data_IF_734446331251
#
_entry.id   IF_734446331251
#
_cell.length_a   1.000
_cell.length_b   1.000
_cell.length_c   1.000
_cell.angle_alpha   90.00
_cell.angle_beta   90.00
_cell.angle_gamma   90.00
#
_symmetry.space_group_name_H-M   'P 1'
#
loop_
_entity.id
_entity.type
_entity.pdbx_description
1 polymer ?
#
# COMPACT_ATOMS: atom_id res chain seq x y z
N UNK A 1 9.45 -10.51 -2.68
CA UNK A 1 9.66 -9.67 -3.60
C UNK A 1 11.33 -9.54 -3.63
N UNK A 2 11.57 -10.08 -5.19
CA UNK A 2 12.52 -10.41 -6.02
C UNK A 2 13.64 -8.91 -6.33
N UNK A 3 14.70 -9.03 -5.67
CA UNK A 3 15.60 -8.00 -5.98
C UNK A 3 16.07 -7.91 -7.85
N UNK A 4 15.86 -7.05 -8.38
CA UNK A 4 16.24 -6.17 -9.64
C UNK A 4 17.46 -7.36 -10.42
N UNK A 5 18.35 -7.26 -9.75
CA UNK A 5 19.23 -8.44 -10.12
C UNK A 5 18.71 -9.74 -10.02
N UNK A 6 17.86 -10.21 -8.87
CA UNK A 6 17.07 -12.10 -9.32
C UNK A 6 16.44 -12.04 -10.45
N UNK A 7 15.49 -10.66 -10.49
CA UNK A 7 14.99 -10.66 -11.91
C UNK A 7 15.17 -10.69 -12.79
N UNK A 8 16.80 -10.24 -12.98
CA UNK A 8 17.39 -9.94 -14.49
C UNK A 8 18.25 -11.41 -14.64
N UNK A 9 18.11 -12.33 -13.35
CA UNK A 9 19.06 -13.54 -13.33
C UNK A 9 17.42 -14.61 -14.05
N UNK A 10 16.45 -14.47 -13.40
CA UNK A 10 15.48 -15.15 -13.98
C UNK A 10 15.25 -14.94 -15.25
N UNK A 11 14.71 -13.73 -16.03
CA UNK A 11 14.53 -13.17 -17.17
C UNK A 11 15.05 -13.87 -17.97
N UNK A 12 16.70 -13.59 -17.93
CA UNK A 12 17.72 -14.84 -18.73
C UNK A 12 17.96 -16.30 -18.65
N UNK A 13 17.50 -16.89 -17.52
CA UNK A 13 17.08 -18.28 -17.74
C UNK A 13 16.02 -18.49 -18.71
N UNK A 14 14.69 -17.33 -18.43
CA UNK A 14 13.83 -17.56 -19.36
C UNK A 14 14.26 -17.12 -21.08
N UNK A 15 14.84 -16.40 -21.43
CA UNK A 15 15.77 -16.53 -22.53
C UNK A 15 16.10 -17.49 -22.98
N UNK A 16 17.09 -18.21 -22.24
CA UNK A 16 17.79 -19.27 -22.61
C UNK A 16 16.43 -20.88 -23.13
N UNK A 17 15.84 -20.77 -21.79
CA UNK A 17 14.05 -21.71 -22.31
C UNK A 17 14.04 -21.31 -23.66
N UNK A 18 13.09 -20.25 -23.99
CA UNK A 18 12.65 -19.10 -24.85
C UNK A 18 13.97 -20.01 -26.31
N UNK A 19 15.01 -20.19 -26.70
CA UNK A 19 16.22 -20.10 -26.89
C UNK A 19 16.11 -22.32 -27.30
N UNK A 20 16.62 -22.69 -25.73
CA UNK A 20 16.29 -24.15 -26.27
C UNK A 20 14.98 -24.86 -26.81
N UNK A 21 14.34 -24.38 -26.37
CA UNK A 21 12.31 -24.87 -26.77
C UNK A 21 12.44 -24.29 -28.36
N UNK A 22 12.25 -23.06 -28.70
CA UNK A 22 12.52 -22.92 -30.25
C UNK A 22 12.92 -23.75 -31.34
N UNK A 23 14.89 -24.34 -30.65
CA UNK A 23 15.25 -25.28 -31.32
C UNK A 23 14.59 -26.55 -31.34
N UNK A 24 13.88 -27.19 -30.77
CA UNK A 24 13.77 -28.49 -30.31
C UNK A 24 12.50 -28.53 -31.19
N UNK A 25 11.59 -27.26 -31.13
CA UNK A 25 10.20 -27.57 -31.50
C UNK A 25 10.90 -27.51 -33.08
N UNK A 26 11.23 -26.25 -33.76
CA UNK A 26 11.85 -25.87 -35.35
C UNK A 26 12.44 -27.27 -35.76
N UNK A 27 13.25 -28.07 -34.83
CA UNK A 27 13.53 -29.26 -35.53
C UNK A 27 13.40 -30.65 -35.73
N UNK A 28 12.17 -30.96 -34.49
CA UNK A 28 10.96 -31.82 -34.70
C UNK A 28 10.16 -31.82 -35.90
N UNK A 29 9.72 -30.35 -35.95
CA UNK A 29 8.83 -30.06 -37.21
C UNK A 29 9.40 -29.48 -38.69
N UNK A 30 11.01 -29.62 -38.57
CA UNK A 30 11.85 -29.56 -40.01
C UNK A 30 11.45 -30.63 -40.68
N UNK A 31 11.25 -31.02 -41.99
CA UNK A 31 11.48 -31.44 -43.17
C UNK A 31 12.70 -31.48 -43.68
N UNK A 32 13.11 -32.57 -44.32
CA UNK A 32 14.43 -32.75 -44.88
C UNK A 32 14.22 -31.63 -46.67
N UNK A 33 15.59 -31.00 -46.85
CA UNK A 33 15.38 -30.24 -47.67
C UNK A 33 15.86 -31.58 -49.10
N UNK A 34 14.83 -31.24 -50.16
CA UNK A 34 14.83 -32.15 -51.12
C UNK A 34 15.81 -31.67 -52.34
N UNK A 35 16.65 -32.04 -52.76
CA UNK A 35 17.63 -30.86 -53.72
C UNK A 35 16.87 -31.09 -54.96
N UNK A 36 15.87 -31.48 -55.49
CA UNK A 36 15.21 -32.63 -56.89
C UNK A 36 13.98 -31.85 -56.23
N UNK A 37 13.26 -30.59 -57.28
CA UNK A 37 11.99 -30.45 -57.28
C UNK A 37 10.83 -31.08 -57.20
N UNK A 38 10.61 -32.30 -56.85
CA UNK A 38 9.63 -33.00 -57.13
C UNK A 38 8.85 -33.98 -55.74
N UNK A 39 8.83 -33.22 -54.74
CA UNK A 39 8.22 -33.64 -53.32
C UNK A 39 7.59 -32.86 -52.73
N UNK A 40 5.96 -32.98 -52.97
CA UNK A 40 4.66 -32.48 -52.46
C UNK A 40 5.18 -32.28 -51.21
N UNK A 41 5.25 -30.67 -50.37
CA UNK A 41 5.22 -30.60 -49.07
C UNK A 41 3.44 -30.54 -49.18
N UNK A 42 3.09 -30.82 -48.01
CA UNK A 42 1.31 -30.16 -48.02
C UNK A 42 1.50 -28.79 -47.52
N UNK A 43 0.98 -28.42 -47.90
CA UNK A 43 0.35 -26.53 -47.25
C UNK A 43 0.64 -26.19 -45.82
N UNK A 44 -0.31 -27.01 -45.01
CA UNK A 44 -0.49 -27.17 -43.91
C UNK A 44 0.38 -27.86 -43.03
N UNK A 45 1.49 -28.30 -42.95
CA UNK A 45 2.64 -28.46 -42.70
C UNK A 45 3.89 -27.37 -42.58
N UNK A 46 4.18 -26.83 -43.53
CA UNK A 46 4.87 -25.25 -44.09
C UNK A 46 4.35 -24.00 -43.20
N UNK A 47 3.05 -23.71 -43.44
CA UNK A 47 2.29 -23.01 -42.40
C UNK A 47 2.58 -23.06 -41.02
N UNK A 48 2.47 -24.25 -39.97
CA UNK A 48 2.74 -24.85 -38.97
C UNK A 48 4.11 -24.56 -38.03
N UNK A 49 5.21 -24.77 -39.11
CA UNK A 49 6.63 -24.46 -38.87
C UNK A 49 6.74 -22.85 -38.67
N UNK A 50 6.34 -21.86 -39.82
CA UNK A 50 6.29 -21.02 -39.89
C UNK A 50 5.80 -19.83 -38.83
N UNK A 51 4.25 -20.25 -38.08
CA UNK A 51 3.70 -19.79 -37.01
C UNK A 51 4.34 -20.28 -35.74
N UNK A 52 4.92 -20.89 -35.31
CA UNK A 52 6.18 -21.33 -34.82
C UNK A 52 7.46 -20.62 -34.75
N UNK A 53 7.91 -20.43 -35.90
CA UNK A 53 9.16 -19.77 -35.95
C UNK A 53 8.94 -18.38 -35.51
N UNK A 54 7.55 -17.42 -35.96
CA UNK A 54 7.30 -16.36 -35.62
C UNK A 54 6.87 -15.99 -34.40
N UNK A 55 6.09 -17.07 -33.84
CA UNK A 55 5.77 -17.13 -31.79
C UNK A 55 7.19 -16.99 -31.28
N UNK A 56 8.08 -17.84 -31.52
CA UNK A 56 9.72 -17.76 -30.94
C UNK A 56 10.70 -16.66 -31.05
N UNK A 57 10.07 -16.55 -32.22
CA UNK A 57 11.24 -15.06 -32.44
C UNK A 57 10.32 -13.98 -31.64
N UNK A 58 8.68 -13.53 -31.74
CA UNK A 58 8.38 -12.69 -30.66
C UNK A 58 8.52 -12.60 -29.04
N UNK A 59 8.72 -13.81 -28.70
CA UNK A 59 8.64 -14.22 -27.26
C UNK A 59 10.22 -14.15 -26.55
N UNK A 60 11.28 -14.13 -27.67
CA UNK A 60 12.75 -13.86 -28.17
C UNK A 60 13.14 -12.36 -28.13
N UNK A 61 12.68 -11.68 -29.36
CA UNK A 61 12.06 -10.47 -29.13
C UNK A 61 12.33 -10.00 -27.82
N UNK A 62 11.11 -9.64 -27.43
CA UNK A 62 10.20 -9.56 -26.54
C UNK A 62 10.81 -9.53 -24.78
N UNK A 63 11.67 -10.61 -24.62
CA UNK A 63 12.21 -11.03 -23.14
C UNK A 63 13.64 -10.25 -23.65
N UNK A 64 14.44 -10.46 -24.57
CA UNK A 64 15.75 -9.49 -24.36
C UNK A 64 15.19 -8.33 -24.70
N UNK A 65 14.17 -7.85 -25.12
CA UNK A 65 14.06 -6.16 -24.46
C UNK A 65 13.82 -5.93 -22.76
N UNK A 66 12.70 -7.17 -22.52
CA UNK A 66 12.42 -7.16 -20.73
C UNK A 66 14.08 -6.72 -19.94
N UNK A 67 15.25 -7.64 -21.09
CA UNK A 67 16.57 -7.31 -20.25
C UNK A 67 16.94 -6.67 -20.18
N UNK A 68 16.97 -5.27 -21.07
CA UNK A 68 17.26 -4.17 -21.37
C UNK A 68 16.75 -3.47 -20.30
N UNK A 69 15.58 -3.08 -20.25
CA UNK A 69 14.72 -2.50 -19.34
C UNK A 69 15.44 -3.24 -17.86
N UNK A 70 15.50 -4.20 -17.42
CA UNK A 70 15.97 -4.64 -16.17
C UNK A 70 17.51 -4.03 -16.16
N UNK A 71 18.00 -4.32 -17.25
CA UNK A 71 19.25 -3.63 -16.96
C UNK A 71 19.52 -1.78 -16.71
N UNK A 72 18.78 -1.28 -17.54
CA UNK A 72 18.19 0.35 -17.68
C UNK A 72 17.94 0.73 -15.76
N UNK A 73 17.10 -0.05 -15.13
CA UNK A 73 16.83 -0.04 -14.28
C UNK A 73 17.65 -0.63 -12.97
N UNK A 74 18.65 -1.14 -13.39
CA UNK A 74 19.52 -1.11 -12.56
C UNK A 74 20.06 -0.06 -11.83
N UNK A 75 20.63 0.23 -10.11
CA UNK A 75 20.92 1.50 -9.58
C UNK A 75 22.11 1.98 -10.23
N UNK A 76 22.52 3.05 -10.83
CA UNK A 76 23.55 3.47 -11.12
C UNK A 76 25.12 3.12 -10.66
N UNK A 77 26.07 2.49 -11.15
CA UNK A 77 27.50 2.13 -10.68
C UNK A 77 28.38 3.16 -10.21
N UNK A 78 27.79 4.40 -11.34
CA UNK A 78 29.04 5.75 -10.60
C UNK A 78 28.87 5.94 -9.54
N UNK A 79 28.19 5.33 -8.59
CA UNK A 79 28.17 5.75 -6.56
C UNK A 79 29.39 5.17 -6.81
N UNK A 80 30.50 6.15 -6.36
CA UNK A 80 31.56 5.14 -5.78
C UNK A 80 30.94 4.72 -4.34
N UNK A 81 31.87 3.76 -3.99
CA UNK A 81 31.46 2.79 -2.64
C UNK A 81 31.43 3.64 -1.58
N UNK A 82 32.56 4.68 -1.21
CA UNK A 82 32.52 5.84 -0.79
C UNK A 82 31.33 6.95 -0.43
N UNK A 83 30.73 7.33 -1.71
CA UNK A 83 29.74 8.26 -2.04
C UNK A 83 28.69 7.25 -1.40
N UNK A 84 28.37 6.00 -1.30
CA UNK A 84 27.38 5.09 -1.26
C UNK A 84 27.70 4.94 0.45
N UNK A 85 28.39 4.84 1.11
CA UNK A 85 28.29 4.86 2.71
C UNK A 85 28.32 5.81 3.39
N UNK A 86 28.52 7.23 2.30
CA UNK A 86 28.39 8.36 2.67
C UNK A 86 27.10 8.93 2.65
N UNK A 87 25.92 8.57 2.05
CA UNK A 87 24.77 8.68 1.68
C UNK A 87 23.94 8.22 2.65
N UNK A 88 24.59 6.43 2.77
CA UNK A 88 24.09 5.84 4.10
C UNK A 88 23.97 6.44 5.58
N UNK A 89 25.24 7.09 5.83
CA UNK A 89 25.65 7.53 7.27
C UNK A 89 24.55 8.77 7.61
N UNK A 90 24.60 9.48 6.81
CA UNK A 90 23.68 10.77 6.28
C UNK A 90 22.12 10.18 6.60
N UNK A 91 21.69 9.33 6.00
CA UNK A 91 20.50 8.48 6.15
C UNK A 91 19.82 7.93 7.51
N UNK A 92 20.89 7.33 7.80
CA UNK A 92 21.19 7.30 9.60
C UNK A 92 20.80 8.05 10.69
N UNK A 93 21.72 9.30 10.07
CA UNK A 93 21.42 10.59 10.95
C UNK A 93 20.27 11.28 10.67
N UNK A 94 19.23 11.46 9.77
CA UNK A 94 18.22 11.17 9.36
C UNK A 94 16.89 10.77 10.26
N UNK A 95 17.76 9.84 9.88
CA UNK A 95 16.74 8.54 10.61
C UNK A 95 16.46 8.55 12.16
N UNK A 96 17.61 8.94 13.11
CA UNK A 96 17.64 9.14 14.44
C UNK A 96 16.97 10.36 14.64
N UNK A 97 17.28 11.59 14.38
CA UNK A 97 16.58 12.83 14.05
C UNK A 97 15.30 12.83 14.10
N UNK A 98 14.60 11.50 13.29
CA UNK A 98 13.07 11.99 12.87
C UNK A 98 12.76 10.78 14.19
N UNK A 99 13.45 9.69 14.47
CA UNK A 99 13.15 9.36 15.57
C UNK A 99 12.96 9.73 17.18
N UNK A 100 13.96 11.04 17.16
CA UNK A 100 13.94 12.11 18.41
C UNK A 100 12.69 12.66 18.29
N UNK A 101 12.63 12.79 16.87
CA UNK A 101 11.07 13.87 17.11
C UNK A 101 9.85 13.60 17.25
N UNK A 102 10.28 11.84 17.05
CA UNK A 102 9.01 11.47 17.43
C UNK A 102 8.87 10.81 18.80
N UNK A 103 9.67 10.44 19.54
CA UNK A 103 9.59 10.44 20.51
C UNK A 103 9.18 11.60 22.11
N UNK A 104 9.73 12.94 20.88
CA UNK A 104 9.43 13.44 21.79
C UNK A 104 8.30 14.14 21.78
N UNK A 105 7.65 14.35 20.20
CA UNK A 105 5.95 14.19 20.26
C UNK A 105 4.91 13.43 20.79
N UNK A 106 5.84 11.87 20.81
CA UNK A 106 4.68 11.14 21.97
C UNK A 106 5.01 11.62 23.23
N UNK A 107 5.62 11.30 23.86
CA UNK A 107 6.07 12.38 25.17
C UNK A 107 4.98 13.52 25.47
N UNK A 108 4.68 14.48 24.56
CA UNK A 108 4.34 15.46 25.00
C UNK A 108 2.24 14.97 24.43
N UNK A 109 2.61 14.03 23.86
CA UNK A 109 1.42 13.33 23.28
C UNK A 109 0.37 12.34 24.99
N UNK A 110 1.97 11.92 25.79
CA UNK A 110 1.28 11.10 26.80
C UNK A 110 0.62 11.76 27.77
N UNK A 111 1.67 13.28 27.91
CA UNK A 111 1.65 14.20 29.21
C UNK A 111 0.00 14.61 28.99
N UNK A 112 -0.38 15.28 27.79
CA UNK A 112 -1.78 15.94 27.24
C UNK A 112 -2.65 14.83 27.65
N UNK A 113 -2.53 13.71 27.14
CA UNK A 113 -3.38 12.10 27.32
C UNK A 113 -4.03 11.97 29.11
N UNK A 114 -2.85 11.59 29.59
CA UNK A 114 -2.84 12.18 31.39
C UNK A 114 -4.01 13.48 31.94
N UNK A 115 -3.09 14.48 31.17
CA UNK A 115 -4.10 16.06 31.69
C UNK A 115 -5.66 15.48 31.69
N UNK A 116 -6.09 15.54 30.18
CA UNK A 116 -7.13 15.15 29.97
C UNK A 116 -7.98 14.00 30.61
N UNK A 117 -7.40 12.94 30.63
CA UNK A 117 -7.87 11.96 32.00
C UNK A 117 -8.03 11.83 33.22
N UNK A 118 -7.52 12.67 33.83
CA UNK A 118 -7.42 13.44 35.09
C UNK A 118 -8.33 14.26 35.13
N UNK A 119 -8.70 15.48 34.11
CA UNK A 119 -9.74 16.58 33.97
C UNK A 119 -11.28 15.74 33.98
N UNK A 120 -11.34 14.14 33.24
CA UNK A 120 -12.50 13.23 33.24
C UNK A 120 -12.69 12.72 34.60
N UNK A 121 -11.72 12.39 35.01
CA UNK A 121 -11.79 12.00 36.52
C UNK A 121 -12.69 12.69 37.65
N UNK A 122 -11.70 13.83 37.60
CA UNK A 122 -12.55 14.99 38.55
C UNK A 122 -13.59 15.46 37.87
N UNK A 123 -14.09 15.68 36.75
CA UNK A 123 -16.13 15.95 36.06
C UNK A 123 -16.52 14.60 36.24
N UNK A 124 -16.23 13.09 36.49
CA UNK A 124 -17.12 12.19 37.11
C UNK A 124 -17.13 12.05 38.42
N UNK A 125 -16.28 12.68 39.37
CA UNK A 125 -16.14 12.52 40.64
C UNK A 125 -17.05 13.56 41.24
N UNK A 126 -16.96 14.71 40.69
CA UNK A 126 -17.96 15.81 40.96
C UNK A 126 -19.26 15.43 40.68
N UNK A 127 -19.76 15.04 39.73
CA UNK A 127 -21.74 14.62 39.23
C UNK A 127 -21.63 13.54 40.46
N UNK A 128 -20.70 12.19 40.78
CA UNK A 128 -21.10 11.40 41.74
C UNK A 128 -21.26 12.34 43.18
N UNK A 129 -20.67 13.18 43.68
CA UNK A 129 -20.89 13.76 45.02
C UNK A 129 -21.69 14.80 44.66
N UNK A 130 -22.23 15.42 43.52
CA UNK A 130 -23.53 15.96 43.26
C UNK A 130 -24.85 15.18 43.44
N UNK A 131 -24.48 13.74 43.21
CA UNK A 131 -25.94 12.92 43.16
C UNK A 131 -25.86 12.40 44.76
N UNK A 132 -24.71 12.08 45.64
CA UNK A 132 -24.58 12.04 46.93
C UNK A 132 -25.04 12.98 47.75
N UNK A 133 -24.92 14.36 47.62
CA UNK A 133 -25.46 15.29 48.23
C UNK A 133 -26.96 16.06 48.11
N UNK A 134 -27.26 15.53 47.08
CA UNK A 134 -28.69 15.89 47.23
C UNK A 134 -29.45 14.95 48.22
N UNK A 135 -29.76 15.84 49.99
CA UNK A 135 -30.68 15.72 50.85
C UNK A 135 -32.17 15.02 50.05
N UNK A 136 -32.25 13.58 50.60
CA UNK A 136 -33.79 12.96 50.82
C UNK A 136 -34.40 13.67 51.38
N UNK A 137 -35.17 15.14 51.54
CA UNK A 137 -36.24 15.72 51.65
C UNK A 137 -37.61 15.60 51.29
N UNK A 138 -37.72 14.55 51.97
CA UNK A 138 -40.11 14.41 52.22
C UNK A 138 -40.04 15.35 53.06
N UNK A 139 -40.92 16.35 52.44
CA UNK A 139 -41.61 16.97 53.81
C UNK A 139 -43.02 16.33 53.06
N UNK A 140 -43.66 15.36 53.58
CA UNK A 140 -45.13 14.88 53.87
C UNK A 140 -46.24 16.35 54.95
N UNK A 141 -47.15 17.02 54.24
CA UNK A 141 -47.32 17.90 54.17
C UNK A 141 -48.78 18.57 52.98
N UNK A 142 -50.40 17.83 53.16
CA UNK A 142 -51.14 18.72 52.20
C UNK A 142 -51.44 19.74 52.79
N UNK A 143 -51.62 20.24 51.22
CA UNK A 143 -53.19 21.30 50.91
C UNK A 143 -52.97 21.40 49.18
N UNK A 144 -54.53 21.64 49.17
CA UNK A 144 -54.52 21.40 47.87
C UNK A 144 -54.96 23.09 46.80
N UNK A 145 -54.52 22.44 45.55
CA UNK A 145 -54.95 23.77 44.23
C UNK A 145 -54.56 25.23 44.43
N UNK A 146 -54.38 25.80 43.42
CA UNK A 146 -53.47 26.83 43.08
C UNK A 146 -53.50 26.83 41.66
N UNK A 147 -54.00 27.28 40.55
CA UNK A 147 -53.44 27.55 39.32
C UNK A 147 -52.16 28.17 38.73
N UNK A 148 -51.15 28.20 38.64
CA UNK A 148 -50.85 29.27 37.33
C UNK A 148 -49.63 28.93 36.46
N UNK A 149 -50.00 28.29 35.70
CA UNK A 149 -49.17 28.47 34.03
C UNK A 149 -48.08 29.35 33.72
N UNK A 150 -46.97 28.34 33.64
CA UNK A 150 -46.45 29.10 32.22
C UNK A 150 -44.69 28.47 32.26
N UNK A 151 -44.65 27.15 31.12
CA UNK A 151 -43.53 27.16 30.14
C UNK A 151 -43.00 25.67 29.99
N UNK A 152 -43.11 25.02 29.22
CA UNK A 152 -42.75 24.67 27.94
C UNK A 152 -41.60 23.61 27.82
N UNK A 153 -41.84 22.55 27.68
CA UNK A 153 -41.83 21.95 26.48
C UNK A 153 -40.19 21.00 26.36
N UNK A 154 -40.68 20.04 26.50
CA UNK A 154 -39.94 18.59 25.89
C UNK A 154 -38.69 18.82 25.40
N UNK A 155 -37.67 17.93 25.53
CA UNK A 155 -36.95 16.66 24.78
C UNK A 155 -35.86 15.96 25.41
N UNK A 156 -36.53 14.85 24.58
CA UNK A 156 -35.68 13.69 24.62
C UNK A 156 -34.03 13.76 24.54
N UNK A 157 -33.24 13.55 24.87
CA UNK A 157 -31.67 12.54 24.76
C UNK A 157 -31.66 11.94 23.95
N UNK A 158 -31.52 11.98 22.62
CA UNK A 158 -31.18 10.43 22.10
C UNK A 158 -29.57 10.65 21.86
N UNK A 159 -29.42 8.97 22.52
CA UNK A 159 -27.72 8.95 22.10
C UNK A 159 -27.05 8.96 20.25
N UNK A 160 -26.08 9.40 20.28
CA UNK A 160 -25.14 9.75 18.36
C UNK A 160 -24.00 8.76 18.96
N UNK A 161 -24.28 7.57 18.34
CA UNK A 161 -22.67 7.20 17.87
C UNK A 161 -21.97 7.99 16.84
N UNK A 162 -20.62 8.47 17.25
CA UNK A 162 -19.69 8.59 15.67
C UNK A 162 -18.19 7.96 16.21
N UNK A 163 -18.36 6.67 15.33
CA UNK A 163 -17.07 6.19 14.82
C UNK A 163 -16.79 7.36 13.55
N UNK A 164 -15.37 8.04 13.97
CA UNK A 164 -15.22 9.09 12.79
C UNK A 164 -13.49 8.74 12.42
N UNK A 165 -13.38 7.87 11.58
CA UNK A 165 -11.94 7.91 11.03
C UNK A 165 -11.09 9.38 10.68
N UNK A 166 -9.85 9.35 10.71
CA UNK A 166 -9.59 10.98 10.37
C UNK A 166 -9.11 11.12 9.11
N UNK A 167 -9.03 12.32 8.39
CA UNK A 167 -9.04 11.97 6.90
C UNK A 167 -7.19 12.23 6.60
N UNK A 168 -7.33 11.94 5.29
CA UNK A 168 -5.64 11.71 4.58
C UNK A 168 -5.73 13.43 3.84
N UNK A 169 -4.43 13.72 3.77
CA UNK A 169 -4.47 14.75 3.16
C UNK A 169 -3.99 15.29 1.94
N UNK A 170 -4.63 15.54 1.30
CA UNK A 170 -4.46 15.93 -0.18
C UNK A 170 -3.46 16.50 -0.59
N UNK A 171 -2.55 16.19 -1.34
CA UNK A 171 -1.29 17.17 -2.40
C UNK A 171 -2.01 16.79 -3.28
N UNK A 172 -2.06 18.30 -3.91
CA UNK A 172 -2.72 18.60 -5.37
C UNK A 172 -1.29 19.29 -5.61
N UNK A 173 -0.92 19.17 -7.05
CA UNK A 173 -0.03 19.45 -7.98
C UNK A 173 -0.03 18.36 -8.95
N UNK A 174 -0.23 18.28 -10.19
CA UNK A 174 -0.38 19.90 -11.16
C UNK A 174 -0.30 19.36 -12.53
N UNK A 175 -1.75 19.39 -13.17
CA UNK A 175 -1.41 19.12 -14.76
C UNK A 175 -1.65 19.85 -15.89
N UNK A 176 -0.54 19.81 -16.49
CA UNK A 176 -0.34 20.84 -17.80
C UNK A 176 0.88 21.77 -18.07
N UNK A 177 1.78 20.69 -18.63
CA UNK A 177 2.26 21.86 -19.89
C UNK A 177 3.43 21.16 -20.16
#
# INVERSE_FOLDING_TARGET
>A
MADRLTQLQDTINQQADNFCNSIGILQQFSTPSKFDRSGSQTPQQQQEVTDYAHLFATLIARCAKDIDVLIESLPNEDSSTELQVASLRQLEQESQKAGERLEEVVARGEVLLSQIQSALADIAQSQLDMQHSAPSHFPNGNIAVGQDIKNITTNSFSYVNSNSNPPEPQTGLGSGF
#
